data_IF_015060675860
#
_entry.id   IF_015060675860
#
_cell.length_a   1.000
_cell.length_b   1.000
_cell.length_c   1.000
_cell.angle_alpha   90.00
_cell.angle_beta   90.00
_cell.angle_gamma   90.00
#
_symmetry.space_group_name_H-M   'P 1'
#
loop_
_entity.id
_entity.type
_entity.pdbx_description
1 polymer ?
#
# COMPACT_ATOMS: atom_id res chain seq x y z
N UNK A 1 -6.67 28.94 -7.69
CA UNK A 1 -7.33 27.31 -8.51
C UNK A 1 -6.64 26.23 -7.81
N UNK A 2 -7.95 24.81 -7.09
CA UNK A 2 -7.08 24.23 -6.35
C UNK A 2 -6.95 22.90 -7.39
N UNK A 3 -5.41 22.57 -7.07
CA UNK A 3 -5.11 21.40 -7.62
C UNK A 3 -5.69 19.89 -6.81
N UNK A 4 -5.20 18.79 -7.79
CA UNK A 4 -5.63 17.99 -6.92
C UNK A 4 -4.82 17.50 -5.91
N UNK A 5 -5.36 17.06 -4.84
CA UNK A 5 -4.44 16.78 -3.67
C UNK A 5 -4.59 18.62 -2.99
N UNK A 6 -4.72 18.99 -3.23
CA UNK A 6 -4.53 20.62 -2.77
C UNK A 6 -5.33 20.51 -1.29
N UNK A 7 -5.25 20.42 0.00
CA UNK A 7 -5.79 20.52 1.18
C UNK A 7 -5.59 22.22 1.82
N UNK A 8 -6.66 22.50 1.89
CA UNK A 8 -7.42 23.69 2.75
C UNK A 8 -8.03 23.99 3.91
N UNK A 9 -8.17 25.02 4.22
CA UNK A 9 -9.20 25.49 5.83
C UNK A 9 -10.08 25.89 5.42
N UNK A 10 -11.55 26.08 5.75
CA UNK A 10 -12.56 26.87 6.05
C UNK A 10 -12.89 26.60 7.88
N UNK A 11 -12.50 27.37 8.74
CA UNK A 11 -12.95 27.86 10.03
C UNK A 11 -12.61 26.30 10.96
N UNK A 12 -12.80 25.18 11.29
CA UNK A 12 -12.48 24.41 11.95
C UNK A 12 -12.34 22.80 11.11
N UNK A 13 -12.62 22.66 9.18
CA UNK A 13 -12.75 21.96 8.52
C UNK A 13 -11.84 21.96 7.82
N UNK A 14 -10.94 20.89 7.31
CA UNK A 14 -9.90 20.41 6.47
C UNK A 14 -10.80 20.04 5.82
N UNK A 15 -10.27 20.60 4.23
CA UNK A 15 -10.90 19.87 2.83
C UNK A 15 -9.50 19.43 2.32
N UNK A 16 -9.80 18.46 1.19
CA UNK A 16 -9.02 17.71 0.53
C UNK A 16 -9.61 17.86 -0.91
N UNK A 17 -9.01 18.75 -2.00
CA UNK A 17 -9.50 18.62 -3.38
C UNK A 17 -9.56 17.47 -4.02
N UNK A 18 -9.93 16.66 -4.85
CA UNK A 18 -9.41 15.46 -5.44
C UNK A 18 -10.35 15.66 -6.90
N UNK A 19 -9.85 15.52 -8.03
CA UNK A 19 -10.45 15.53 -9.32
C UNK A 19 -10.57 14.05 -9.63
N UNK A 20 -11.79 13.67 -9.93
CA UNK A 20 -12.15 12.26 -9.96
C UNK A 20 -12.53 12.58 -11.90
N UNK A 21 -11.73 11.50 -12.84
CA UNK A 21 -12.13 11.15 -13.36
C UNK A 21 -13.48 10.00 -13.40
N UNK A 22 -14.54 10.44 -13.77
CA UNK A 22 -15.83 9.68 -13.06
C UNK A 22 -15.57 8.22 -13.59
N UNK A 23 -15.28 7.40 -12.34
CA UNK A 23 -15.67 5.64 -12.83
C UNK A 23 -16.21 5.49 -11.94
N UNK A 24 -17.21 4.26 -11.95
CA UNK A 24 -18.64 3.64 -11.00
C UNK A 24 -17.59 2.89 -10.41
N UNK A 25 -17.11 3.50 -9.05
CA UNK A 25 -16.61 2.40 -8.15
C UNK A 25 -17.85 1.05 -8.13
N UNK A 26 -17.64 -0.29 -8.07
CA UNK A 26 -18.32 -1.11 -8.11
C UNK A 26 -18.77 -1.07 -6.25
N UNK A 27 -19.91 -1.55 -6.48
CA UNK A 27 -20.49 -1.46 -4.93
C UNK A 27 -19.55 -3.04 -4.20
N UNK A 28 -18.94 -2.45 -3.07
CA UNK A 28 -18.65 -3.77 -2.15
C UNK A 28 -19.19 -4.14 -1.55
N UNK A 29 -18.94 -5.70 -1.32
CA UNK A 29 -19.81 -6.35 -0.06
C UNK A 29 -19.82 -6.03 1.09
N UNK A 30 -21.34 -6.71 1.61
CA UNK A 30 -21.51 -6.22 3.49
C UNK A 30 -20.42 -6.31 3.81
N UNK A 31 -20.55 -5.59 4.57
CA UNK A 31 -19.13 -5.76 5.91
C UNK A 31 -18.11 -5.03 5.66
N UNK A 32 -17.54 -4.15 4.29
CA UNK A 32 -16.46 -3.86 4.13
C UNK A 32 -16.38 -2.54 4.82
N UNK A 33 -16.94 -1.82 5.10
CA UNK A 33 -16.80 -1.00 6.10
C UNK A 33 -16.32 -1.24 7.56
N UNK A 34 -16.75 -2.37 8.30
CA UNK A 34 -16.22 -2.97 9.14
C UNK A 34 -14.76 -3.56 9.17
N UNK A 35 -14.65 -3.74 8.27
CA UNK A 35 -13.23 -4.55 7.43
C UNK A 35 -12.24 -3.08 7.28
N UNK A 36 -12.59 -1.88 7.31
CA UNK A 36 -11.92 -0.82 7.06
C UNK A 36 -11.95 -0.99 5.50
N UNK A 37 -12.46 -1.12 4.61
CA UNK A 37 -12.12 -1.13 3.19
C UNK A 37 -13.21 -0.05 2.00
N UNK A 38 -12.44 1.41 3.41
CA UNK A 38 -13.11 2.52 2.53
C UNK A 38 -12.26 3.41 2.15
N UNK A 39 -12.32 3.95 1.17
CA UNK A 39 -11.42 5.23 0.63
C UNK A 39 -12.09 6.23 0.05
N UNK A 40 -11.47 7.03 -0.26
CA UNK A 40 -11.78 8.32 -1.39
C UNK A 40 -10.76 8.30 -2.96
N UNK A 41 -9.96 7.64 -2.27
CA UNK A 41 -8.91 7.38 -3.62
C UNK A 41 -9.38 6.54 -4.70
N UNK A 42 -9.46 6.58 -6.04
CA UNK A 42 -9.92 6.41 -7.22
C UNK A 42 -9.55 4.72 -7.59
N UNK A 43 -7.95 5.02 -7.20
CA UNK A 43 -7.44 3.51 -7.28
C UNK A 43 -7.62 2.66 -6.34
N UNK A 44 -7.63 3.05 -4.93
CA UNK A 44 -8.03 1.99 -4.24
C UNK A 44 -8.92 1.48 -3.82
N UNK A 45 -10.35 2.12 -4.61
CA UNK A 45 -11.67 1.70 -4.30
C UNK A 45 -11.71 0.87 -5.73
N UNK A 46 -11.40 1.40 -6.69
CA UNK A 46 -10.78 0.34 -7.44
C UNK A 46 -10.25 -1.15 -7.69
N UNK A 47 -9.21 -0.68 -6.78
CA UNK A 47 -8.30 -2.01 -5.88
C UNK A 47 -8.94 -3.08 -4.94
N UNK A 48 -10.20 -2.43 -4.38
CA UNK A 48 -10.95 -2.91 -3.46
C UNK A 48 -12.05 -3.62 -4.07
N UNK A 49 -12.57 -2.63 -5.24
CA UNK A 49 -14.13 -3.60 -6.33
C UNK A 49 -12.98 -5.26 -7.05
N UNK A 50 -11.94 -4.76 -7.67
CA UNK A 50 -11.50 -5.94 -7.94
C UNK A 50 -10.91 -7.04 -7.13
N UNK A 51 -10.64 -6.89 -5.96
CA UNK A 51 -10.12 -8.05 -5.09
C UNK A 51 -11.51 -8.38 -4.54
N UNK A 52 -13.03 -7.89 -4.15
CA UNK A 52 -14.46 -8.52 -4.22
C UNK A 52 -14.83 -9.66 -5.75
N UNK A 53 -14.44 -8.57 -6.32
CA UNK A 53 -14.93 -9.50 -7.57
C UNK A 53 -13.81 -10.79 -7.80
N UNK A 54 -12.93 -11.19 -7.32
CA UNK A 54 -12.02 -12.60 -7.74
C UNK A 54 -12.02 -13.47 -5.87
N UNK A 55 -12.72 -12.51 -5.01
CA UNK A 55 -12.98 -13.30 -4.09
C UNK A 55 -13.29 -14.70 -3.98
N UNK A 56 -14.76 -14.76 -4.73
CA UNK A 56 -15.62 -16.11 -4.60
C UNK A 56 -14.06 -17.22 -5.43
N UNK A 57 -13.61 -16.74 -6.66
CA UNK A 57 -12.32 -17.56 -7.26
C UNK A 57 -11.47 -18.25 -6.51
N UNK A 58 -10.52 -18.96 -6.97
CA UNK A 58 -9.00 -19.27 -6.73
C UNK A 58 -8.30 -18.60 -7.14
N UNK A 59 -8.20 -17.67 -7.87
CA UNK A 59 -7.73 -16.80 -8.46
C UNK A 59 -6.13 -16.50 -7.80
N UNK A 60 -4.73 -16.56 -7.39
CA UNK A 60 -4.12 -16.02 -6.65
C UNK A 60 -3.80 -14.65 -6.78
N UNK A 61 -3.80 -13.76 -5.70
CA UNK A 61 -3.86 -12.44 -5.92
C UNK A 61 -1.85 -11.88 -5.12
N UNK A 62 -2.05 -11.06 -5.32
CA UNK A 62 -0.26 -10.80 -5.06
C UNK A 62 -0.70 -8.88 -4.83
N UNK A 63 -0.18 -8.62 -3.53
CA UNK A 63 -0.28 -7.15 -3.06
C UNK A 63 0.77 -6.56 -2.94
N UNK A 64 0.87 -5.69 -3.80
CA UNK A 64 1.82 -4.76 -3.66
C UNK A 64 1.52 -3.51 -2.91
N UNK A 65 2.86 -2.47 -2.32
CA UNK A 65 2.54 -1.40 -1.83
C UNK A 65 3.69 -1.19 -0.62
N UNK A 66 3.80 -0.34 -0.05
CA UNK A 66 4.97 -0.18 0.82
C UNK A 66 4.57 -0.54 2.20
N UNK A 67 5.09 -0.65 3.39
CA UNK A 67 5.08 -1.09 4.72
C UNK A 67 3.88 -0.44 5.14
N UNK A 68 2.91 -0.89 5.83
CA UNK A 68 2.09 0.03 6.41
C UNK A 68 1.13 0.55 5.72
N UNK A 69 0.74 0.15 4.34
CA UNK A 69 -0.02 0.67 3.75
C UNK A 69 -1.63 -0.26 4.08
N UNK A 70 -1.39 -1.30 4.43
CA UNK A 70 -2.92 -2.13 4.78
C UNK A 70 -2.74 -3.37 3.79
N UNK A 71 -1.95 -3.79 3.48
CA UNK A 71 -1.52 -5.37 2.67
C UNK A 71 -2.24 -6.54 3.59
N UNK A 72 -2.19 -6.75 4.52
CA UNK A 72 -2.78 -7.71 5.60
C UNK A 72 -4.12 -7.34 5.64
N UNK A 73 -5.03 -5.98 5.55
CA UNK A 73 -6.44 -5.93 5.50
C UNK A 73 -6.67 -6.26 4.58
N UNK A 74 -5.98 -5.87 3.42
CA UNK A 74 -6.70 -6.03 2.07
C UNK A 74 -6.74 -7.91 2.12
N UNK A 75 -5.66 -8.87 2.52
CA UNK A 75 -5.92 -10.24 2.29
C UNK A 75 -6.95 -10.52 3.37
N UNK A 76 -6.98 -10.13 4.50
CA UNK A 76 -8.17 -10.43 5.41
C UNK A 76 -9.50 -10.00 5.15
N UNK A 77 -9.79 -8.86 4.37
CA UNK A 77 -11.04 -8.96 3.34
C UNK A 77 -11.40 -9.35 2.21
N UNK A 78 -10.20 -10.21 1.78
CA UNK A 78 -10.32 -11.11 1.00
C UNK A 78 -10.55 -12.59 1.31
N UNK A 79 -10.23 -13.01 1.90
CA UNK A 79 -10.93 -14.13 2.66
C UNK A 79 -12.05 -14.30 3.50
N UNK A 80 -12.50 -12.68 3.98
CA UNK A 80 -14.45 -12.77 4.19
C UNK A 80 -14.94 -12.73 3.27
N UNK A 81 -14.44 -12.38 1.95
CA UNK A 81 -15.12 -12.06 0.87
C UNK A 81 -15.20 -13.65 0.03
N UNK A 82 -14.38 -14.06 0.36
CA UNK A 82 -14.78 -15.52 -0.27
C UNK A 82 -15.42 -16.65 0.39
N UNK A 83 -15.78 -16.38 1.44
CA UNK A 83 -16.80 -17.17 2.41
C UNK A 83 -16.02 -18.45 2.80
N UNK A 84 -14.69 -18.63 2.16
CA UNK A 84 -14.08 -19.80 3.22
C UNK A 84 -14.32 -19.91 4.54
N UNK A 85 -14.81 -20.89 4.95
CA UNK A 85 -14.94 -21.23 6.43
C UNK A 85 -13.50 -21.80 7.48
N UNK A 86 -12.45 -21.90 6.12
CA UNK A 86 -10.98 -22.43 6.82
C UNK A 86 -10.30 -21.07 7.23
N UNK A 87 -9.45 -21.22 8.31
CA UNK A 87 -9.03 -20.32 8.96
C UNK A 87 -8.01 -19.23 7.95
N UNK A 88 -7.87 -17.88 8.20
CA UNK A 88 -6.77 -17.22 7.95
C UNK A 88 -5.50 -17.34 8.76
N UNK A 89 -4.61 -17.74 8.05
CA UNK A 89 -3.44 -17.74 8.13
C UNK A 89 -2.40 -16.54 7.80
N UNK A 90 -1.84 -15.77 8.63
CA UNK A 90 -0.76 -14.93 8.46
C UNK A 90 0.94 -14.95 8.22
N UNK A 91 1.64 -15.30 7.86
CA UNK A 91 2.82 -15.58 7.93
C UNK A 91 3.65 -14.72 7.24
N UNK A 92 4.69 -13.69 8.05
CA UNK A 92 5.73 -12.50 7.30
C UNK A 92 7.35 -13.63 7.45
N UNK A 93 7.27 -14.03 5.94
CA UNK A 93 8.30 -14.79 5.52
C UNK A 93 9.79 -14.29 6.17
N UNK A 94 9.67 -12.32 6.30
CA UNK A 94 11.23 -12.29 6.60
C UNK A 94 11.04 -12.27 7.69
N UNK A 95 10.68 -12.47 8.42
CA UNK A 95 10.59 -12.86 9.89
C UNK A 95 11.22 -14.42 10.20
N UNK A 96 11.06 -15.40 9.19
CA UNK A 96 11.18 -16.63 9.25
C UNK A 96 12.63 -16.86 9.14
N UNK A 97 13.41 -17.48 10.46
CA UNK A 97 15.07 -17.31 10.34
C UNK A 97 15.26 -18.77 8.96
N UNK A 98 15.94 -18.50 8.02
CA UNK A 98 15.94 -19.42 7.07
C UNK A 98 16.22 -20.77 7.42
N UNK A 99 16.82 -21.15 8.27
CA UNK A 99 17.05 -22.53 8.59
C UNK A 99 15.70 -23.18 9.24
N UNK A 100 14.64 -22.69 9.79
CA UNK A 100 13.25 -22.72 10.22
C UNK A 100 12.51 -22.36 9.28
N UNK A 101 12.52 -21.75 8.33
CA UNK A 101 10.96 -21.30 7.24
C UNK A 101 10.96 -22.50 6.46
N UNK A 102 11.78 -23.98 6.20
CA UNK A 102 10.77 -25.08 5.57
C UNK A 102 10.26 -25.87 6.50
N UNK A 103 10.58 -25.98 8.07
CA UNK A 103 9.70 -26.59 8.69
C UNK A 103 8.44 -25.68 9.29
N UNK A 104 8.81 -24.36 10.14
CA UNK A 104 7.56 -23.44 10.03
C UNK A 104 6.32 -24.03 9.22
N UNK A 105 6.66 -23.56 7.66
CA UNK A 105 5.58 -23.16 6.44
C UNK A 105 4.78 -25.00 6.26
N UNK A 106 5.85 -26.07 6.07
CA UNK A 106 5.58 -27.19 5.61
C UNK A 106 5.89 -27.88 6.73
N UNK A 107 5.83 -28.17 7.85
CA UNK A 107 5.63 -29.35 8.92
C UNK A 107 6.72 -29.93 9.02
N UNK A 108 7.22 -30.52 10.03
CA UNK A 108 8.30 -31.34 10.33
C UNK A 108 7.91 -33.12 11.16
N UNK A 109 8.93 -33.95 10.68
CA UNK A 109 8.09 -35.22 11.25
C UNK A 109 8.97 -34.98 12.36
N UNK A 110 8.88 -35.83 13.23
CA UNK A 110 9.89 -35.95 14.92
C UNK A 110 11.02 -36.97 14.20
N UNK A 111 12.45 -36.16 14.20
CA UNK A 111 13.13 -36.91 14.11
C UNK A 111 13.59 -36.35 12.38
N UNK A 112 13.46 -35.49 12.01
CA UNK A 112 13.90 -35.10 10.37
C UNK A 112 14.91 -34.39 10.44
N UNK A 113 15.19 -34.33 11.60
CA UNK A 113 16.87 -33.47 12.09
C UNK A 113 16.95 -33.13 13.81
N UNK A 114 18.08 -33.21 14.08
CA UNK A 114 18.64 -32.81 15.58
C UNK A 114 17.97 -31.70 16.12
N UNK A 115 17.01 -32.17 17.29
CA UNK A 115 16.07 -31.19 17.79
C UNK A 115 14.53 -31.36 17.29
N UNK A 116 13.94 -32.21 16.06
CA UNK A 116 12.60 -32.49 15.98
C UNK A 116 11.98 -33.28 16.86
N UNK A 117 11.66 -32.85 18.26
CA UNK A 117 10.98 -33.42 19.01
C UNK A 117 9.64 -34.39 18.70
N UNK A 118 8.95 -33.29 18.22
CA UNK A 118 7.83 -33.52 17.77
C UNK A 118 7.13 -33.42 15.97
N UNK A 119 5.91 -34.35 15.98
CA UNK A 119 5.46 -33.92 14.56
C UNK A 119 5.04 -32.52 15.11
N UNK A 120 4.83 -31.68 13.92
CA UNK A 120 4.44 -30.29 13.81
C UNK A 120 3.41 -30.41 12.39
N UNK A 121 2.62 -29.53 12.12
CA UNK A 121 1.07 -30.11 10.64
C UNK A 121 1.96 -28.79 9.73
N UNK A 122 2.59 -27.61 10.37
CA UNK A 122 3.16 -26.64 8.91
C UNK A 122 2.04 -25.65 8.75
N UNK A 123 2.24 -23.91 8.65
CA UNK A 123 1.29 -23.45 8.41
C UNK A 123 0.11 -23.53 6.99
N UNK A 124 0.98 -24.33 5.69
CA UNK A 124 0.40 -24.45 4.99
C UNK A 124 -0.50 -25.21 5.36
N UNK A 125 -0.72 -26.22 6.15
CA UNK A 125 -1.24 -27.49 6.64
C UNK A 125 -2.76 -26.74 7.75
N UNK A 126 -2.20 -25.89 8.50
CA UNK A 126 -2.93 -24.81 9.61
C UNK A 126 -4.10 -24.21 8.87
N UNK A 127 -3.53 -23.81 7.51
CA UNK A 127 -4.67 -23.06 6.73
C UNK A 127 -5.13 -23.89 5.79
N UNK A 128 -5.55 -24.73 5.66
CA UNK A 128 -6.28 -25.50 4.66
C UNK A 128 -7.63 -25.40 5.04
N UNK A 129 -8.75 -25.13 4.02
CA UNK A 129 -9.94 -24.66 3.59
C UNK A 129 -10.16 -23.43 4.06
N UNK A 130 -8.79 -22.71 4.46
CA UNK A 130 -8.85 -21.34 4.60
C UNK A 130 -8.13 -20.00 3.37
N UNK A 131 -7.51 -19.70 4.05
CA UNK A 131 -6.40 -18.65 3.54
C UNK A 131 -4.97 -18.55 3.70
N UNK A 132 -4.17 -18.73 3.25
CA UNK A 132 -2.54 -18.52 3.65
C UNK A 132 -2.09 -17.16 3.31
N UNK A 133 -1.76 -16.32 3.71
CA UNK A 133 -1.51 -14.59 3.66
C UNK A 133 0.36 -14.87 3.84
N UNK A 134 1.25 -14.98 2.34
CA UNK A 134 2.58 -14.93 2.53
C UNK A 134 3.08 -13.68 2.54
N UNK A 135 3.10 -13.04 3.68
CA UNK A 135 3.66 -11.06 3.95
C UNK A 135 5.14 -11.15 3.37
N UNK A 136 5.62 -10.15 2.74
CA UNK A 136 6.85 -10.24 2.31
C UNK A 136 7.63 -11.88 1.30
N UNK A 137 6.74 -12.18 0.69
CA UNK A 137 7.12 -13.39 0.24
C UNK A 137 8.31 -13.16 -0.98
N UNK A 138 8.86 -11.52 -0.96
CA UNK A 138 9.93 -11.99 -1.81
C UNK A 138 11.37 -12.07 -0.88
N UNK A 139 11.05 -12.31 0.21
CA UNK A 139 12.30 -12.57 1.25
C UNK A 139 12.11 -13.89 1.01
N UNK A 140 11.42 -14.75 0.97
CA UNK A 140 11.40 -16.26 0.76
C UNK A 140 13.39 -16.73 0.17
N UNK A 141 13.78 -17.47 1.23
CA UNK A 141 14.86 -18.45 1.02
C UNK A 141 14.55 -19.63 -0.55
N UNK A 142 15.68 -19.86 -1.21
CA UNK A 142 15.37 -20.18 -2.54
C UNK A 142 14.79 -22.12 -2.29
N UNK A 143 15.27 -22.62 -1.09
CA UNK A 143 15.13 -23.80 -0.98
C UNK A 143 13.50 -23.57 -0.50
N UNK A 144 12.94 -22.85 0.27
CA UNK A 144 11.19 -22.57 0.41
C UNK A 144 10.95 -22.49 -0.55
N UNK A 145 10.84 -21.73 -1.96
CA UNK A 145 10.21 -20.87 -3.11
C UNK A 145 9.80 -22.71 -3.74
N UNK A 146 11.12 -23.34 -4.15
CA UNK A 146 10.62 -24.73 -4.66
C UNK A 146 9.78 -25.08 -3.92
N UNK A 147 9.77 -25.64 -3.10
CA UNK A 147 8.69 -26.08 -1.96
C UNK A 147 7.46 -25.88 -1.70
N UNK A 148 7.21 -24.23 -2.38
CA UNK A 148 6.08 -23.82 -2.23
C UNK A 148 5.28 -24.08 -3.60
N UNK A 149 5.92 -23.75 -4.82
CA UNK A 149 5.84 -24.16 -6.01
C UNK A 149 5.11 -25.55 -6.08
N UNK A 150 5.97 -26.29 -5.55
CA UNK A 150 5.04 -27.75 -5.28
C UNK A 150 3.79 -27.95 -5.02
N UNK A 151 3.62 -27.27 -3.87
CA UNK A 151 2.64 -26.83 -2.57
C UNK A 151 1.46 -26.35 -3.95
N UNK A 152 1.36 -24.79 -4.71
CA UNK A 152 0.66 -24.54 -5.49
C UNK A 152 0.21 -25.43 -6.76
N UNK A 153 1.24 -26.24 -7.44
CA UNK A 153 0.72 -26.99 -8.32
C UNK A 153 0.37 -28.36 -8.02
N UNK A 154 0.46 -28.78 -7.37
CA UNK A 154 0.01 -30.27 -6.53
C UNK A 154 -1.27 -30.29 -5.76
N UNK A 155 -1.44 -29.10 -4.90
CA UNK A 155 -2.38 -29.33 -3.20
C UNK A 155 -2.05 -30.05 -2.67
N UNK A 156 -0.49 -30.70 -2.32
CA UNK A 156 -0.09 -31.22 -1.34
C UNK A 156 1.34 -30.75 -0.69
N UNK A 157 1.34 -30.83 0.32
CA UNK A 157 2.46 -30.73 1.26
C UNK A 157 2.97 -32.20 2.07
N UNK A 158 4.45 -32.01 1.39
CA UNK A 158 5.23 -32.93 2.48
C UNK A 158 6.33 -31.83 3.28
N UNK A 159 5.76 -32.50 4.69
CA UNK A 159 6.83 -32.41 5.68
C UNK A 159 7.94 -32.73 5.56
N UNK A 160 8.73 -31.83 6.43
CA UNK A 160 10.14 -32.21 6.50
C UNK A 160 10.66 -33.47 6.88
N UNK A 161 11.34 -34.79 6.45
CA UNK A 161 11.05 -35.94 6.97
C UNK A 161 10.13 -36.67 6.76
N UNK A 162 9.56 -35.84 6.75
CA UNK A 162 8.44 -37.46 5.17
C UNK A 162 7.95 -37.43 4.25
N UNK A 163 8.42 -38.55 3.28
CA UNK A 163 8.25 -38.97 2.15
C UNK A 163 6.41 -38.56 1.44
N UNK A 164 5.57 -38.31 2.15
CA UNK A 164 4.28 -39.00 1.98
C UNK A 164 3.59 -37.29 2.29
N UNK A 165 2.93 -37.41 0.76
CA UNK A 165 2.48 -35.73 0.87
C UNK A 165 1.02 -35.63 1.61
N UNK A 166 0.71 -34.84 1.93
CA UNK A 166 -0.69 -34.23 2.52
C UNK A 166 -1.57 -33.39 1.67
N UNK A 167 -3.04 -33.60 1.28
CA UNK A 167 -3.66 -32.99 0.58
C UNK A 167 -3.88 -31.71 0.97
N UNK A 168 -3.93 -30.94 0.33
CA UNK A 168 -4.23 -29.16 1.30
C UNK A 168 -5.44 -28.80 0.15
N UNK A 169 -6.21 -27.59 0.91
CA UNK A 169 -6.74 -26.52 0.03
C UNK A 169 -6.59 -25.40 0.07
N UNK A 170 -5.98 -24.83 -0.77
CA UNK A 170 -5.34 -23.36 -0.12
C UNK A 170 -6.04 -22.43 -1.15
N UNK A 171 -6.49 -21.25 -0.41
CA UNK A 171 -6.00 -20.14 -0.86
C UNK A 171 -4.92 -19.19 -0.83
N UNK A 172 -3.87 -19.42 -1.54
CA UNK A 172 -2.91 -18.22 -1.46
C UNK A 172 -3.06 -16.21 -1.82
N UNK A 173 -2.27 -15.95 -0.81
CA UNK A 173 -2.26 -14.37 -1.16
C UNK A 173 -1.12 -13.88 -0.95
N UNK A 174 -0.29 -13.59 -1.72
CA UNK A 174 1.15 -13.18 -1.27
C UNK A 174 1.26 -11.78 -0.97
N UNK A 175 2.01 -11.08 -0.59
CA UNK A 175 2.16 -9.51 -0.55
C UNK A 175 3.87 -9.28 0.02
N UNK A 176 3.91 -8.08 -0.81
CA UNK A 176 5.43 -7.61 -0.91
C UNK A 176 5.72 -5.85 -0.71
N UNK A 177 6.36 -5.64 -0.77
CA UNK A 177 6.88 -4.13 -1.25
C UNK A 177 7.65 -3.69 -1.75
N UNK A 178 8.56 -5.14 -2.39
CA UNK A 178 9.50 -5.44 -3.37
C UNK A 178 9.05 -5.31 -4.85
N UNK A 179 9.91 -5.43 -5.79
CA UNK A 179 9.55 -5.48 -7.02
C UNK A 179 10.19 -6.92 -7.59
N UNK A 180 8.85 -8.02 -7.46
CA UNK A 180 8.95 -9.30 -7.97
C UNK A 180 9.62 -9.55 -9.24
N UNK A 181 9.31 -8.45 -10.05
CA UNK A 181 10.29 -8.69 -11.36
C UNK A 181 11.32 -8.76 -11.18
N UNK A 182 11.83 -7.60 -10.98
CA UNK A 182 13.20 -7.52 -10.64
C UNK A 182 14.13 -8.68 -10.11
N UNK A 183 13.43 -9.14 -8.86
CA UNK A 183 13.97 -9.84 -8.08
C UNK A 183 13.96 -11.68 -9.21
N UNK A 184 12.97 -11.50 -10.03
CA UNK A 184 13.27 -12.41 -11.00
C UNK A 184 14.48 -12.39 -11.61
N UNK A 185 14.01 -11.12 -12.29
CA UNK A 185 15.81 -10.71 -13.13
C UNK A 185 16.99 -10.95 -12.51
N UNK A 186 16.61 -10.65 -11.40
CA UNK A 186 18.16 -10.90 -10.69
C UNK A 186 18.49 -12.17 -9.65
N UNK A 187 17.25 -13.50 -10.39
CA UNK A 187 17.65 -14.61 -10.23
C UNK A 187 17.37 -14.90 -8.57
N UNK A 188 17.00 -13.98 -7.58
CA UNK A 188 16.65 -14.23 -6.79
C UNK A 188 15.51 -14.50 -6.57
N UNK A 189 14.19 -14.58 -7.37
CA UNK A 189 13.18 -15.23 -7.23
C UNK A 189 12.91 -16.17 -8.02
N UNK A 190 12.30 -16.94 -8.29
CA UNK A 190 12.00 -17.77 -9.01
C UNK A 190 11.02 -17.68 -10.31
N UNK A 191 11.19 -17.95 -11.47
CA UNK A 191 10.32 -17.05 -12.61
C UNK A 191 8.86 -18.14 -12.16
N UNK A 192 9.07 -19.25 -12.66
CA UNK A 192 8.05 -20.17 -12.39
C UNK A 192 7.05 -20.20 -10.84
N UNK A 193 7.68 -19.63 -9.60
CA UNK A 193 6.72 -19.53 -8.66
C UNK A 193 6.20 -18.18 -8.81
N UNK A 194 6.80 -16.84 -9.34
CA UNK A 194 6.18 -15.92 -9.64
C UNK A 194 4.84 -16.24 -10.61
N UNK A 195 5.03 -16.79 -11.82
CA UNK A 195 3.97 -17.31 -12.82
C UNK A 195 2.41 -17.94 -12.20
N UNK A 196 2.73 -18.80 -11.02
CA UNK A 196 1.91 -19.53 -10.37
C UNK A 196 1.54 -18.54 -9.34
N UNK A 197 1.77 -17.38 -8.43
CA UNK A 197 1.54 -16.32 -8.01
C UNK A 197 0.80 -15.50 -8.15
N UNK A 198 1.36 -14.79 -9.31
CA UNK A 198 0.45 -13.95 -10.17
C UNK A 198 -0.72 -14.53 -10.99
N UNK A 199 -1.87 -14.14 -10.29
CA UNK A 199 -3.47 -14.08 -11.04
C UNK A 199 -3.96 -13.02 -11.12
N UNK A 200 -4.01 -12.17 -10.19
CA UNK A 200 -4.64 -10.53 -10.10
C UNK A 200 -3.24 -9.80 -9.43
N UNK A 201 -2.88 -8.71 -9.73
CA UNK A 201 -2.29 -8.06 -9.11
C UNK A 201 -2.62 -7.01 -8.31
N UNK A 202 -2.66 -6.86 -7.03
CA UNK A 202 -3.31 -5.34 -6.51
C UNK A 202 -2.33 -4.75 -6.09
N UNK A 203 -2.19 -3.12 -6.13
CA UNK A 203 -1.21 -2.01 -5.69
C UNK A 203 -2.24 -1.16 -4.88
N UNK A 204 -1.43 -1.14 -3.31
CA UNK A 204 -1.99 -0.22 -2.49
C UNK A 204 -1.32 1.35 -2.17
N UNK A 205 -1.69 2.06 -2.30
CA UNK A 205 -1.11 3.26 -2.70
C UNK A 205 -0.73 4.27 -1.00
N UNK A 206 0.68 4.65 -1.38
CA UNK A 206 1.07 4.96 0.06
C UNK A 206 0.00 6.20 0.53
N UNK A 207 -0.35 6.77 1.71
CA UNK A 207 -0.78 7.40 2.39
C UNK A 207 -0.46 8.63 2.18
N UNK A 208 0.77 9.42 1.97
CA UNK A 208 0.79 10.55 0.95
C UNK A 208 0.30 10.90 -0.23
N UNK A 209 -0.04 9.64 -1.20
CA UNK A 209 -1.00 9.74 -2.26
C UNK A 209 -2.23 9.69 -2.24
N UNK A 210 -3.21 9.81 -0.84
CA UNK A 210 -4.31 9.16 -0.21
C UNK A 210 -4.80 10.33 0.49
N UNK A 211 -4.02 11.10 0.59
CA UNK A 211 -4.51 12.13 1.68
C UNK A 211 -6.14 12.86 2.78
N UNK A 212 -6.78 12.64 1.35
CA UNK A 212 -8.42 12.49 1.39
C UNK A 212 -8.88 11.65 2.73
N UNK A 213 -7.76 10.48 2.44
CA UNK A 213 -8.10 8.89 3.22
C UNK A 213 -7.98 9.55 4.86
N UNK A 214 -7.62 10.13 5.46
CA UNK A 214 -7.21 10.85 6.48
C UNK A 214 -8.14 10.82 7.76
N UNK A 215 -9.46 11.98 6.37
CA UNK A 215 -10.35 11.88 7.26
C UNK A 215 -11.27 10.52 7.54
N UNK A 216 -11.45 9.39 7.15
CA UNK A 216 -11.77 8.59 7.34
C UNK A 216 -10.88 7.76 8.27
N UNK A 217 -9.60 7.42 8.31
CA UNK A 217 -8.48 6.81 9.06
C UNK A 217 -8.28 7.81 10.27
N UNK A 218 -8.51 8.56 10.64
CA UNK A 218 -7.82 9.15 11.80
C UNK A 218 -9.13 9.21 13.21
N UNK A 219 -10.11 9.15 12.78
CA UNK A 219 -11.68 8.71 13.24
C UNK A 219 -11.65 7.19 13.90
N UNK A 220 -11.15 5.92 12.89
CA UNK A 220 -11.17 4.55 13.02
C UNK A 220 -10.55 4.18 13.67
N UNK A 221 -9.03 4.73 13.28
CA UNK A 221 -8.04 4.56 14.59
C UNK A 221 -7.74 5.12 15.80
N UNK A 222 -8.62 6.78 16.32
CA UNK A 222 -8.66 6.66 16.95
C UNK A 222 -9.82 5.84 17.90
N UNK A 223 -10.97 5.10 17.50
CA UNK A 223 -11.69 4.51 18.29
C UNK A 223 -10.99 3.19 18.71
N UNK A 224 -10.16 2.86 18.05
CA UNK A 224 -8.93 1.95 18.07
C UNK A 224 -8.61 1.44 19.08
N UNK A 225 -7.97 3.15 18.98
CA UNK A 225 -7.51 3.23 20.29
C UNK A 225 -7.74 3.43 21.79
N UNK A 226 -8.88 3.49 21.22
CA UNK A 226 -10.20 3.86 23.15
C UNK A 226 -9.75 5.31 23.43
N UNK A 227 -9.96 5.89 22.14
CA UNK A 227 -10.25 7.58 22.80
C UNK A 227 -11.29 7.96 22.85
N UNK A 228 -11.59 9.25 23.87
CA UNK A 228 -12.80 9.37 24.30
C UNK A 228 -13.99 10.01 23.20
N UNK A 229 -15.13 9.72 23.14
CA UNK A 229 -15.99 9.86 22.37
C UNK A 229 -16.28 11.88 21.91
N UNK A 230 -15.30 12.19 20.86
CA UNK A 230 -15.53 13.71 21.10
C UNK A 230 -14.15 14.11 21.44
N UNK A 231 -12.99 13.62 21.46
CA UNK A 231 -11.90 14.14 20.94
C UNK A 231 -11.60 15.01 20.21
N UNK A 232 -11.23 15.96 20.62
CA UNK A 232 -10.65 17.50 19.56
C UNK A 232 -8.74 17.28 19.25
N UNK A 233 -8.85 18.06 18.22
CA UNK A 233 -7.57 17.95 17.88
C UNK A 233 -7.11 19.65 17.51
N UNK A 234 -6.07 20.46 17.76
CA UNK A 234 -6.12 21.81 17.53
C UNK A 234 -5.96 21.84 16.54
N UNK A 235 -6.00 22.82 15.46
CA UNK A 235 -5.84 23.58 13.91
C UNK A 235 -3.82 22.84 13.58
N UNK A 236 -2.97 23.15 14.81
CA UNK A 236 -1.58 23.07 14.33
C UNK A 236 -1.50 21.39 14.54
N UNK A 237 -1.93 21.10 15.31
CA UNK A 237 -2.12 18.93 15.14
C UNK A 237 -2.59 18.60 14.18
N UNK A 238 -4.08 19.25 13.20
CA UNK A 238 -4.36 18.44 11.92
C UNK A 238 -3.47 19.15 11.12
N UNK A 239 -3.41 20.45 10.85
CA UNK A 239 -2.04 20.18 10.09
C UNK A 239 -0.72 19.89 9.53
N UNK A 240 -0.45 19.37 11.23
CA UNK A 240 0.97 19.03 10.91
C UNK A 240 0.21 16.96 10.52
N UNK A 241 -0.58 16.66 11.09
CA UNK A 241 -0.80 15.43 10.06
C UNK A 241 -0.85 14.84 8.88
N UNK A 242 -1.66 16.24 8.39
CA UNK A 242 -1.98 17.01 6.74
C UNK A 242 -0.51 16.60 6.21
N UNK A 243 0.48 17.41 6.68
CA UNK A 243 1.65 18.04 6.13
C UNK A 243 3.06 16.48 6.02
N UNK A 244 2.50 15.87 6.74
CA UNK A 244 3.86 14.64 6.88
C UNK A 244 3.31 13.64 6.08
N UNK A 245 4.55 12.96 5.54
CA UNK A 245 4.41 12.23 4.09
C UNK A 245 4.16 10.65 4.80
N UNK A 246 3.72 10.02 6.09
CA UNK A 246 3.72 9.08 6.72
C UNK A 246 4.40 8.05 5.97
N UNK A 247 6.41 8.11 5.83
CA UNK A 247 7.05 7.28 5.29
C UNK A 247 6.70 5.60 5.59
N UNK A 248 5.57 4.95 6.65
CA UNK A 248 5.42 4.09 7.36
C UNK A 248 3.55 4.35 7.28
N UNK A 249 3.54 4.78 6.78
CA UNK A 249 1.87 4.71 6.05
C UNK A 249 1.10 4.48 7.48
N UNK A 250 -0.32 3.69 7.28
CA UNK A 250 -1.16 4.04 8.42
C UNK A 250 -0.47 3.27 9.41
N UNK A 251 0.23 2.28 9.27
CA UNK A 251 1.09 1.82 10.46
C UNK A 251 1.74 3.11 11.73
N UNK A 252 2.41 4.27 10.88
CA UNK A 252 3.23 5.06 11.54
C UNK A 252 1.82 6.30 12.34
N UNK A 253 0.50 6.39 11.39
CA UNK A 253 -0.41 7.05 11.94
C UNK A 253 -1.04 6.54 13.26
N UNK A 254 -1.02 4.92 12.74
CA UNK A 254 -2.03 4.60 14.31
C UNK A 254 -1.27 4.78 15.29
N UNK A 255 0.33 4.14 15.43
CA UNK A 255 0.91 4.81 16.19
C UNK A 255 1.11 6.02 17.15
N UNK A 256 1.30 7.37 15.91
CA UNK A 256 1.25 8.64 16.07
C UNK A 256 0.25 9.22 17.18
N UNK A 257 -1.42 8.59 16.63
CA UNK A 257 -2.54 8.72 17.15
C UNK A 257 -2.72 8.37 18.24
N UNK A 258 -2.38 7.08 18.81
CA UNK A 258 -2.58 6.08 20.26
C UNK A 258 -1.24 6.90 20.77
N UNK A 259 -0.44 7.62 21.01
CA UNK A 259 0.61 8.43 21.27
C UNK A 259 -0.18 9.60 21.48
N UNK A 260 -0.56 10.58 20.64
CA UNK A 260 -1.34 11.57 21.29
C UNK A 260 -2.51 11.76 22.13
N UNK A 261 -3.28 10.85 21.74
CA UNK A 261 -4.72 10.22 22.96
C UNK A 261 -3.99 10.53 24.40
N UNK A 262 -2.44 9.51 24.37
CA UNK A 262 -2.40 8.86 26.06
C UNK A 262 -1.33 10.43 26.42
N UNK A 263 -0.84 11.49 25.54
CA UNK A 263 -0.24 12.25 26.31
C UNK A 263 -1.66 13.51 26.40
N UNK A 264 -2.79 13.31 25.68
CA UNK A 264 -3.64 14.27 25.65
C UNK A 264 -4.53 14.19 27.22
N UNK A 265 -4.83 12.90 27.63
CA UNK A 265 -5.11 12.64 29.22
C UNK A 265 -7.01 12.85 29.00
N UNK A 266 -7.25 12.63 27.76
CA UNK A 266 -8.45 12.73 27.43
C UNK A 266 -8.91 14.55 27.33
N UNK A 267 -8.35 15.25 27.39
CA UNK A 267 -8.72 16.39 26.43
C UNK A 267 -8.17 16.32 25.16
N UNK A 268 -8.12 17.87 24.74
CA UNK A 268 -7.61 17.97 23.32
C UNK A 268 -6.13 17.89 23.21
N UNK A 269 -5.95 17.00 21.43
CA UNK A 269 -4.80 16.79 21.25
C UNK A 269 -3.96 18.02 20.78
N UNK A 270 -2.93 18.76 21.21
CA UNK A 270 -2.19 19.66 20.74
C UNK A 270 -1.08 19.29 20.30
N UNK A 271 -0.30 20.11 19.31
CA UNK A 271 0.88 19.76 18.36
C UNK A 271 1.60 19.22 19.00
N UNK A 272 1.98 19.39 20.14
CA UNK A 272 2.97 18.60 21.40
C UNK A 272 2.62 17.62 21.56
N UNK A 273 1.08 17.24 21.59
CA UNK A 273 1.02 15.74 21.42
C UNK A 273 1.79 14.59 20.01
N UNK A 274 1.78 15.35 19.35
CA UNK A 274 2.90 14.24 18.29
C UNK A 274 3.96 14.22 18.37
N UNK A 275 4.26 12.73 17.84
CA UNK A 275 5.53 12.77 17.33
C UNK A 275 6.35 13.54 17.18
N UNK A 276 7.61 13.62 17.42
CA UNK A 276 8.67 14.96 16.99
C UNK A 276 8.78 14.88 15.42
N UNK A 277 9.04 13.90 14.78
CA UNK A 277 8.73 14.03 13.54
C UNK A 277 7.50 14.41 12.39
N UNK A 278 6.61 14.25 13.16
CA UNK A 278 5.35 14.84 12.62
C UNK A 278 5.19 16.28 13.12
N UNK A 279 5.39 16.98 14.01
CA UNK A 279 5.43 18.15 14.61
C UNK A 279 6.11 19.47 13.43
N UNK A 280 7.82 18.50 13.17
CA UNK A 280 8.45 19.39 13.10
C UNK A 280 8.37 18.93 11.79
N UNK A 281 7.47 18.34 10.66
CA UNK A 281 6.94 18.50 9.12
C UNK A 281 6.83 19.82 8.66
N UNK A 282 7.87 20.03 7.72
CA UNK A 282 8.40 21.27 7.31
C UNK A 282 6.95 22.19 6.30
N UNK A 283 6.86 23.30 6.58
CA UNK A 283 5.36 23.94 6.35
C UNK A 283 6.28 23.58 4.37
N UNK A 284 5.09 23.27 3.87
CA UNK A 284 5.15 23.49 2.52
C UNK A 284 5.49 24.53 2.04
N UNK A 285 7.04 25.63 1.96
CA UNK A 285 7.33 26.37 1.39
C UNK A 285 6.71 26.35 -0.12
N UNK A 286 6.04 27.19 -0.30
CA UNK A 286 5.68 27.54 -1.91
C UNK A 286 7.56 27.31 -2.27
N UNK A 287 7.36 26.23 -3.15
CA UNK A 287 8.22 26.72 -4.56
C UNK A 287 8.83 27.61 -4.74
N UNK A 288 9.66 28.09 -4.37
CA UNK A 288 9.95 29.10 -4.35
C UNK A 288 10.59 29.48 -6.11
N UNK A 289 9.96 29.99 -6.78
CA UNK A 289 9.89 29.77 -9.14
C UNK A 289 12.05 29.68 -8.71
N UNK A 290 12.06 28.27 -9.20
CA UNK A 290 13.49 28.61 -9.63
C UNK A 290 14.15 29.22 -10.10
N UNK A 291 15.17 30.13 -9.74
CA UNK A 291 16.19 30.69 -10.35
C UNK A 291 16.84 30.50 -11.83
N UNK A 292 16.73 30.77 -13.37
CA UNK A 292 16.30 30.06 -14.24
C UNK A 292 18.25 29.95 -13.94
N UNK A 293 18.88 30.85 -13.42
CA UNK A 293 20.14 30.61 -13.66
C UNK A 293 21.00 29.28 -12.65
N UNK A 294 19.75 28.92 -11.73
CA UNK A 294 20.01 27.51 -10.84
C UNK A 294 20.20 26.73 -11.28
N UNK A 295 19.40 26.15 -12.84
CA UNK A 295 18.76 25.34 -12.98
C UNK A 295 19.91 23.90 -13.17
N UNK A 296 19.68 22.56 -12.97
CA UNK A 296 20.49 21.94 -13.79
C UNK A 296 20.73 21.75 -15.37
N UNK A 297 21.24 21.25 -15.77
CA UNK A 297 21.49 20.76 -17.41
C UNK A 297 20.23 19.75 -17.90
N UNK A 298 20.49 19.07 -16.70
CA UNK A 298 19.06 18.40 -17.23
C UNK A 298 17.63 19.05 -16.81
N UNK A 299 17.55 20.28 -16.03
CA UNK A 299 16.18 21.11 -16.17
C UNK A 299 16.31 21.68 -16.81
N UNK A 300 17.33 22.72 -18.02
CA UNK A 300 17.21 23.07 -18.54
C UNK A 300 16.67 22.63 -20.06
N UNK A 301 17.21 21.24 -20.24
CA UNK A 301 17.00 20.40 -21.66
C UNK A 301 15.70 20.04 -21.50
N UNK A 302 14.75 19.78 -20.23
CA UNK A 302 13.37 19.65 -19.56
C UNK A 302 12.40 20.59 -19.49
N UNK A 303 13.06 21.84 -19.19
CA UNK A 303 12.55 22.99 -19.70
C UNK A 303 12.36 23.34 -20.90
N UNK A 304 13.46 23.39 -22.22
CA UNK A 304 13.23 23.38 -23.33
C UNK A 304 12.38 22.87 -23.77
N UNK A 305 12.27 21.71 -23.57
CA UNK A 305 10.83 20.57 -24.33
C UNK A 305 10.17 20.98 -24.02
N UNK A 306 9.78 21.42 -22.53
CA UNK A 306 8.48 21.48 -21.97
C UNK A 306 8.02 22.88 -23.27
N UNK A 307 8.63 23.92 -23.25
CA UNK A 307 8.32 25.08 -23.80
C UNK A 307 7.92 24.85 -25.22
N UNK A 308 8.50 24.05 -25.76
CA UNK A 308 8.68 23.26 -27.53
C UNK A 308 6.99 22.34 -27.44
N UNK A 309 6.67 21.79 -26.85
CA UNK A 309 5.45 21.42 -26.27
C UNK A 309 4.41 22.30 -26.22
N UNK A 310 4.57 23.10 -24.96
CA UNK A 310 3.65 24.21 -24.98
C UNK A 310 2.84 24.89 -25.86
N UNK A 311 3.93 25.05 -26.74
CA UNK A 311 3.70 26.15 -28.19
C UNK A 311 3.34 25.16 -29.46
N UNK A 312 3.41 24.22 -29.67
CA UNK A 312 3.14 23.24 -30.46
C UNK A 312 1.09 22.81 -30.22
N UNK A 313 1.20 22.60 -29.09
CA UNK A 313 -0.15 22.49 -27.97
C UNK A 313 -0.88 23.82 -27.86
N UNK A 314 -0.74 24.89 -28.09
CA UNK A 314 -1.33 25.66 -27.41
C UNK A 314 -2.06 26.58 -26.12
N UNK A 315 -0.89 25.54 -25.58
CA UNK A 315 -1.02 25.72 -23.71
C UNK A 315 -1.67 24.41 -23.25
N UNK A 316 -2.09 23.48 -23.92
CA UNK A 316 -2.83 22.45 -23.82
C UNK A 316 -2.08 21.43 -23.07
N UNK A 317 -1.78 21.46 -21.62
CA UNK A 317 -1.42 20.91 -20.75
C UNK A 317 -1.63 19.49 -20.58
N UNK A 318 -2.95 18.82 -20.74
CA UNK A 318 -3.32 17.34 -20.88
C UNK A 318 -2.41 16.82 -22.22
N UNK A 319 -2.66 17.40 -23.58
CA UNK A 319 -2.04 17.29 -24.47
C UNK A 319 -0.56 16.85 -24.45
N UNK A 320 0.34 18.17 -23.55
CA UNK A 320 1.79 18.11 -23.34
C UNK A 320 1.98 17.01 -22.38
N UNK A 321 1.29 16.93 -21.48
CA UNK A 321 1.33 15.13 -20.62
C UNK A 321 0.82 14.45 -21.38
N UNK A 322 0.42 13.99 -22.18
CA UNK A 322 0.71 12.82 -23.03
C UNK A 322 1.38 12.66 -23.60
N UNK A 323 2.37 13.45 -24.75
CA UNK A 323 3.13 13.72 -25.24
C UNK A 323 4.44 13.19 -25.15
N UNK A 324 4.55 13.66 -23.52
CA UNK A 324 5.47 13.83 -22.94
C UNK A 324 5.39 12.22 -21.95
N UNK A 325 4.40 11.53 -21.67
CA UNK A 325 4.79 10.15 -20.92
C UNK A 325 4.53 10.37 -19.71
N UNK A 326 3.90 11.55 -19.06
CA UNK A 326 3.59 11.97 -17.92
C UNK A 326 2.56 11.79 -17.20
N UNK A 327 2.22 12.21 -15.75
CA UNK A 327 1.08 12.78 -15.31
C UNK A 327 0.54 14.20 -15.63
N UNK A 328 -0.49 14.72 -16.18
CA UNK A 328 -0.39 16.04 -16.13
C UNK A 328 -0.09 17.38 -15.08
N UNK A 329 -0.30 16.67 -13.84
CA UNK A 329 0.11 17.37 -12.26
C UNK A 329 1.29 17.60 -12.97
N UNK A 330 2.92 16.63 -12.84
CA UNK A 330 3.89 16.87 -13.38
C UNK A 330 4.31 17.64 -14.30
N UNK A 331 3.59 17.74 -15.51
CA UNK A 331 3.47 19.29 -16.44
C UNK A 331 3.42 20.78 -15.86
N UNK A 332 2.74 20.43 -14.94
CA UNK A 332 1.67 21.84 -13.73
C UNK A 332 3.02 22.17 -12.77
N UNK A 333 3.44 21.01 -12.27
CA UNK A 333 4.78 21.33 -11.89
C UNK A 333 6.13 21.76 -11.84
N UNK A 334 6.10 21.55 -13.22
CA UNK A 334 7.15 21.67 -14.38
C UNK A 334 7.27 23.41 -14.67
N UNK A 335 5.45 23.76 -15.23
CA UNK A 335 5.31 25.14 -15.36
C UNK A 335 6.11 26.21 -14.37
N UNK A 336 5.15 25.73 -12.97
CA UNK A 336 5.38 26.66 -12.20
C UNK A 336 7.24 26.66 -11.84
N UNK A 337 7.67 25.36 -11.54
CA UNK A 337 9.23 25.36 -11.36
C UNK A 337 10.24 26.04 -11.77
N UNK A 338 9.72 25.79 -13.24
CA UNK A 338 10.81 26.55 -14.65
C UNK A 338 9.84 28.10 -14.66
N UNK A 339 9.09 28.54 -14.03
CA UNK A 339 8.58 30.24 -14.76
C UNK A 339 7.72 30.08 -15.62
N UNK A 340 7.34 29.25 -16.46
CA UNK A 340 6.15 28.80 -17.43
C UNK A 340 5.33 29.21 -17.65
N UNK A 341 4.22 30.17 -18.11
CA UNK A 341 2.94 30.11 -17.95
C UNK A 341 2.52 29.50 -19.18
N UNK A 342 1.48 28.16 -18.86
CA UNK A 342 1.07 27.73 -20.34
C UNK A 342 -0.17 28.86 -21.21
N UNK A 343 -0.41 29.72 -20.12
CA UNK A 343 -1.62 30.76 -21.11
C UNK A 343 -0.85 31.69 -21.61
N UNK A 344 0.43 31.47 -21.59
CA UNK A 344 1.03 32.56 -22.85
C UNK A 344 1.10 32.33 -24.15
N UNK A 345 0.99 30.88 -24.04
CA UNK A 345 1.18 30.08 -25.64
C UNK A 345 -0.31 29.43 -25.82
N UNK A 346 -1.26 30.16 -25.74
CA UNK A 346 -2.57 30.24 -26.32
C UNK A 346 -2.79 30.87 -27.45
N UNK A 347 -2.51 31.02 -28.25
CA UNK A 347 -3.32 32.12 -29.80
C UNK A 347 -4.27 32.61 -29.20
N UNK A 348 -4.27 34.09 -29.57
CA UNK A 348 -5.34 34.97 -29.09
C UNK A 348 -6.42 34.76 -29.91
#
# INVERSE_FOLDING_TARGET
MLENGDAFECGQTFFVYEEHAGGEAGALPPGSVELGCQSFHPGLLAAWSALARVAPTRVPVVLQGETGTGKELAARALHVWSGRAGPFVAVNCGALPEPLAESELFGVRRGAYTGASEDRPGLVRASSGGTLLLDEVGELPPGVQVKLLRVLQENEVAPVGSPQPVRVDLRVVAATHRDLEGLVEAGTFRRDLFARLTGLEVELPPLRERRGDLGLLVPALLRRAGAPAGLQFSREAMRALFRWEWPHNVRELEKALALSVALAGGGRVELDHLPEPVRSAPEPTPEAPADPSTLSAADLERRTRLIALLREHGGNISAVARQMGVARMQIQRWCRRFQVDPASFRAA
#
